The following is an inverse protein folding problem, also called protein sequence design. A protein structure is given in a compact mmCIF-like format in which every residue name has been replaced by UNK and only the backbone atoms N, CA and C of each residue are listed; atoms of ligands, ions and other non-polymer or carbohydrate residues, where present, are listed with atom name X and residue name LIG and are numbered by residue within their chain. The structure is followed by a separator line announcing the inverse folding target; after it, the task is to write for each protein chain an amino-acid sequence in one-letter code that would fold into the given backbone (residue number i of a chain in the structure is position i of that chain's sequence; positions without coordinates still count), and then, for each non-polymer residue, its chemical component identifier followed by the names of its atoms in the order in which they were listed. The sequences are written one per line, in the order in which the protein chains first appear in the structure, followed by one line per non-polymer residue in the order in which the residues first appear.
data_IF_325083177788
#
_entry.id   IF_325083177788
#
_cell.length_a   1.000
_cell.length_b   1.000
_cell.length_c   1.000
_cell.angle_alpha   90.00
_cell.angle_beta   90.00
_cell.angle_gamma   90.00
#
_symmetry.space_group_name_H-M   'P 1'
#
loop_
_entity.id
_entity.type
_entity.pdbx_description
1 polymer ?
#
# COMPACT_ATOMS: atom_id res chain seq x y z
N UNK A 1 36.71 41.23 34.78
CA UNK A 1 34.91 41.69 34.95
C UNK A 1 33.87 42.00 34.37
N UNK A 2 32.96 41.28 33.30
CA UNK A 2 31.93 42.27 33.00
C UNK A 2 31.05 42.64 33.99
N UNK A 3 30.18 43.80 33.78
CA UNK A 3 29.22 44.42 34.56
C UNK A 3 28.19 43.57 34.21
N UNK A 4 27.21 43.66 35.45
CA UNK A 4 26.09 43.18 36.14
C UNK A 4 25.15 43.68 34.81
N UNK A 5 24.64 44.71 34.18
CA UNK A 5 24.06 44.95 33.19
C UNK A 5 24.62 44.57 31.71
N UNK A 6 25.51 43.61 31.40
CA UNK A 6 25.33 43.69 29.63
C UNK A 6 24.85 42.15 29.75
N UNK A 7 24.05 41.56 31.29
CA UNK A 7 23.41 40.36 30.85
C UNK A 7 21.54 40.20 30.30
N UNK A 8 21.34 41.64 30.35
CA UNK A 8 19.51 41.78 30.53
C UNK A 8 19.68 42.72 29.10
N UNK A 9 20.67 42.32 28.11
CA UNK A 9 20.85 42.66 26.55
C UNK A 9 21.09 41.24 25.54
N UNK A 10 20.31 40.29 26.28
CA UNK A 10 20.60 39.40 25.22
C UNK A 10 18.87 39.04 24.88
N UNK A 11 18.31 39.08 23.66
CA UNK A 11 16.89 39.28 23.20
C UNK A 11 16.40 37.78 23.52
N UNK A 12 15.51 37.94 24.53
CA UNK A 12 14.89 36.59 24.87
C UNK A 12 14.07 36.38 23.76
N UNK A 13 15.17 35.38 23.17
CA UNK A 13 14.49 34.46 22.16
C UNK A 13 13.44 33.45 22.66
N UNK A 14 12.10 34.44 22.58
CA UNK A 14 10.72 33.93 23.53
C UNK A 14 10.67 31.98 23.57
N UNK A 15 10.44 31.58 24.38
CA UNK A 15 10.59 30.27 24.18
C UNK A 15 10.33 29.20 23.31
N UNK A 16 10.78 28.47 22.75
CA UNK A 16 10.09 27.99 21.55
C UNK A 16 9.22 26.94 21.57
N UNK A 17 8.23 27.32 21.77
CA UNK A 17 7.27 26.41 22.50
C UNK A 17 7.19 24.95 21.23
N UNK A 18 7.67 24.17 21.41
CA UNK A 18 7.92 22.92 20.42
C UNK A 18 6.83 21.93 20.73
N UNK A 19 5.64 22.29 21.66
CA UNK A 19 4.84 21.73 21.77
C UNK A 19 3.28 21.80 20.59
N UNK A 20 3.48 23.29 21.02
CA UNK A 20 3.23 24.57 19.48
C UNK A 20 2.87 23.61 18.21
N UNK A 21 4.13 22.92 17.96
CA UNK A 21 4.59 22.55 16.25
C UNK A 21 3.56 21.10 16.45
N UNK A 22 3.11 20.31 17.49
CA UNK A 22 2.41 19.36 16.77
C UNK A 22 1.04 19.78 16.46
N UNK A 23 0.89 19.12 15.59
CA UNK A 23 -0.79 19.18 14.95
C UNK A 23 -1.65 17.62 16.01
N UNK A 24 -2.94 18.09 16.38
CA UNK A 24 -2.83 16.75 17.14
C UNK A 24 -2.75 15.88 16.15
N UNK A 25 -2.13 14.66 16.48
CA UNK A 25 -2.85 13.41 15.48
C UNK A 25 -4.06 12.87 15.80
N UNK A 26 -4.84 12.75 14.26
CA UNK A 26 -6.58 12.31 14.49
C UNK A 26 -6.33 11.18 13.87
N UNK A 27 -6.31 10.26 14.68
CA UNK A 27 -6.82 8.81 13.81
C UNK A 27 -7.71 9.29 13.32
N UNK A 28 -7.87 8.58 11.63
CA UNK A 28 -9.49 8.84 11.22
C UNK A 28 -10.28 8.00 11.58
N UNK A 29 -11.66 8.36 11.15
CA UNK A 29 -12.88 7.32 11.73
C UNK A 29 -12.84 6.04 11.15
N UNK A 30 -13.34 5.05 11.87
CA UNK A 30 -12.76 3.57 12.08
C UNK A 30 -14.12 3.70 10.31
N UNK A 31 -14.90 3.89 10.48
CA UNK A 31 -15.54 4.02 9.07
C UNK A 31 -15.11 4.24 7.68
N UNK A 32 -14.09 5.26 7.87
CA UNK A 32 -13.46 5.53 6.54
C UNK A 32 -11.96 4.46 6.57
N UNK A 33 -11.34 4.08 7.64
CA UNK A 33 -10.49 2.71 7.45
C UNK A 33 -11.14 1.76 6.92
N UNK A 34 -12.53 1.26 7.31
CA UNK A 34 -13.17 0.17 6.96
C UNK A 34 -14.01 0.15 5.09
N UNK A 35 -14.15 1.60 4.48
CA UNK A 35 -14.54 1.57 3.50
C UNK A 35 -13.13 1.41 2.62
N UNK A 36 -12.00 2.14 3.14
CA UNK A 36 -10.63 2.52 2.40
C UNK A 36 -10.34 0.57 2.36
N UNK A 37 -10.63 -0.02 2.77
CA UNK A 37 -10.07 -1.49 3.39
C UNK A 37 -10.84 -2.60 2.40
N UNK A 38 -12.38 -2.10 2.11
CA UNK A 38 -13.60 -2.66 1.47
C UNK A 38 -12.88 -2.07 -0.51
N UNK A 39 -12.38 -1.21 -0.25
CA UNK A 39 -12.38 -0.54 -1.79
C UNK A 39 -10.41 -0.83 -2.09
N UNK A 40 -9.75 -1.46 -1.05
CA UNK A 40 -8.74 -1.91 -1.39
C UNK A 40 -8.48 -3.77 -1.78
N UNK A 41 -9.55 -4.51 -0.91
CA UNK A 41 -9.86 -5.68 -1.29
C UNK A 41 -10.66 -6.05 -2.60
N UNK A 42 -12.00 -4.97 -2.50
CA UNK A 42 -12.69 -4.97 -4.24
C UNK A 42 -12.06 -4.57 -5.12
N UNK A 43 -10.55 -3.96 -5.16
CA UNK A 43 -9.79 -3.44 -6.09
C UNK A 43 -9.36 -5.23 -6.34
N UNK A 44 -10.12 -5.57 -7.66
CA UNK A 44 -9.97 -6.41 -8.72
C UNK A 44 -8.48 -6.23 -9.13
N UNK A 45 -7.28 -7.03 -8.47
CA UNK A 45 -6.30 -7.35 -8.84
C UNK A 45 -6.06 -6.74 -10.64
N UNK A 46 -5.46 -5.87 -11.02
CA UNK A 46 -5.76 -5.72 -12.46
C UNK A 46 -4.81 -7.15 -13.66
N UNK A 47 -4.25 -7.90 -12.66
CA UNK A 47 -3.59 -9.33 -13.46
C UNK A 47 -5.05 -10.33 -12.69
N UNK A 48 -5.57 -10.07 -12.33
CA UNK A 48 -6.24 -11.43 -11.57
C UNK A 48 -8.24 -11.03 -12.76
N UNK A 49 -8.21 -12.60 -13.24
CA UNK A 49 -9.73 -12.15 -14.56
C UNK A 49 -9.30 -13.18 -15.06
N UNK A 50 -10.64 -13.77 -15.90
CA UNK A 50 -10.90 -15.25 -16.70
C UNK A 50 -10.75 -14.55 -17.86
N UNK A 51 -9.53 -15.68 -18.60
CA UNK A 51 -9.60 -15.11 -20.13
C UNK A 51 -9.37 -16.68 -21.09
N UNK A 52 -9.75 -16.54 -22.39
CA UNK A 52 -9.88 -17.56 -22.83
C UNK A 52 -8.61 -17.44 -23.94
N UNK A 53 -7.65 -18.84 -24.35
CA UNK A 53 -6.67 -18.64 -24.86
C UNK A 53 -6.32 -19.86 -24.90
N UNK A 54 -6.37 -19.72 -26.43
CA UNK A 54 -5.44 -21.36 -27.15
C UNK A 54 -3.77 -21.69 -26.81
N UNK A 55 -3.51 -22.41 -26.52
CA UNK A 55 -2.38 -22.90 -25.58
C UNK A 55 -2.16 -24.05 -26.98
N UNK A 56 -1.13 -24.21 -27.74
CA UNK A 56 -1.35 -25.25 -28.81
C UNK A 56 -2.36 -25.26 -29.63
N UNK A 57 -3.16 -26.39 -29.55
CA UNK A 57 -4.20 -26.62 -30.05
C UNK A 57 -5.24 -27.02 -29.15
N UNK A 58 -5.43 -26.38 -28.40
CA UNK A 58 -6.58 -26.87 -27.59
C UNK A 58 -6.91 -25.27 -26.83
N UNK A 59 -8.10 -24.70 -26.52
CA UNK A 59 -8.74 -23.91 -25.88
C UNK A 59 -8.48 -23.91 -24.79
N UNK A 60 -8.11 -22.92 -23.95
CA UNK A 60 -8.84 -23.30 -22.31
C UNK A 60 -9.25 -21.64 -22.18
N UNK A 61 -9.51 -21.63 -20.49
CA UNK A 61 -10.35 -21.35 -19.79
C UNK A 61 -9.42 -20.89 -18.49
N UNK A 62 -8.68 -19.80 -18.47
CA UNK A 62 -7.60 -19.42 -17.63
C UNK A 62 -8.20 -18.01 -16.51
N UNK A 63 -7.95 -19.18 -15.41
CA UNK A 63 -8.04 -17.95 -14.46
C UNK A 63 -6.76 -17.39 -13.90
N UNK A 64 -6.65 -15.88 -13.83
CA UNK A 64 -5.42 -15.73 -13.76
C UNK A 64 -5.37 -14.97 -12.01
N UNK A 65 -4.65 -15.11 -11.37
CA UNK A 65 -4.53 -14.86 -10.08
C UNK A 65 -3.25 -14.21 -9.59
N UNK A 66 -2.98 -13.27 -8.47
CA UNK A 66 -1.66 -12.37 -9.06
C UNK A 66 -1.76 -12.14 -6.85
N UNK A 67 -0.98 -13.29 -6.16
CA UNK A 67 -0.64 -13.07 -5.05
C UNK A 67 0.24 -12.08 -4.27
N UNK A 68 0.85 -11.34 -5.26
CA UNK A 68 1.43 -10.06 -5.21
C UNK A 68 2.83 -9.84 -4.47
N UNK A 69 3.18 -11.41 -3.78
CA UNK A 69 4.33 -11.65 -3.17
C UNK A 69 5.46 -12.14 -3.85
N UNK A 70 5.53 -12.13 -5.20
CA UNK A 70 6.37 -12.35 -6.27
C UNK A 70 7.76 -11.21 -6.52
N UNK A 71 8.55 -11.55 -6.26
CA UNK A 71 10.09 -11.04 -6.51
C UNK A 71 9.62 -10.21 -8.04
N UNK A 72 9.60 -9.14 -8.59
CA UNK A 72 9.54 -8.85 -9.79
C UNK A 72 10.78 -9.02 -10.89
N UNK A 73 12.18 -9.60 -10.30
CA UNK A 73 13.21 -9.52 -11.17
C UNK A 73 13.09 -10.99 -11.68
N UNK A 74 13.32 -11.14 -13.00
CA UNK A 74 13.38 -12.14 -14.13
C UNK A 74 11.90 -12.18 -14.18
N UNK A 75 10.82 -11.49 -15.44
CA UNK A 75 9.91 -11.95 -15.48
C UNK A 75 9.44 -12.90 -16.35
N UNK A 76 9.67 -14.64 -15.87
CA UNK A 76 9.10 -15.30 -17.00
C UNK A 76 8.14 -15.55 -15.96
N UNK A 77 7.27 -15.32 -17.21
CA UNK A 77 5.46 -15.75 -16.89
C UNK A 77 5.24 -17.34 -16.80
N UNK A 78 5.49 -18.03 -15.18
CA UNK A 78 5.04 -19.61 -15.10
C UNK A 78 3.79 -19.51 -15.45
N UNK A 79 3.67 -20.79 -16.21
CA UNK A 79 1.74 -20.99 -16.17
C UNK A 79 1.79 -22.10 -15.39
N UNK A 80 1.57 -22.34 -13.89
CA UNK A 80 0.81 -23.64 -13.64
C UNK A 80 -0.61 -23.88 -13.47
N UNK A 81 -0.37 -25.19 -14.19
CA UNK A 81 -1.74 -25.93 -13.41
C UNK A 81 -2.36 -26.78 -12.57
N UNK A 82 -3.70 -26.04 -12.48
CA UNK A 82 -4.14 -26.68 -10.88
C UNK A 82 -4.60 -28.21 -11.89
N UNK A 83 -4.26 -29.50 -10.21
CA UNK A 83 -4.58 -30.51 -10.45
C UNK A 83 -6.33 -30.59 -10.19
N UNK A 84 -7.13 -29.75 -10.03
CA UNK A 84 -8.72 -29.65 -9.95
C UNK A 84 -9.15 -29.54 -11.25
N UNK A 85 -9.89 -30.74 -11.48
CA UNK A 85 -10.34 -31.12 -12.99
C UNK A 85 -10.92 -30.74 -13.37
N UNK A 86 -10.79 -29.72 -14.61
CA UNK A 86 -11.51 -29.03 -15.83
C UNK A 86 -13.00 -29.92 -15.87
N UNK A 87 -14.05 -29.55 -15.51
CA UNK A 87 -15.51 -30.03 -15.61
C UNK A 87 -15.59 -29.86 -17.10
N UNK A 88 -15.16 -30.42 -17.89
CA UNK A 88 -15.90 -30.68 -19.56
C UNK A 88 -17.17 -30.40 -19.66
N UNK A 89 -18.17 -29.68 -20.13
CA UNK A 89 -19.62 -29.71 -20.65
C UNK A 89 -19.74 -30.46 -22.29
#
# INVERSE_FOLDING_TARGET
MRKHEDFMNEPDYGYIDIESCFDPIFEPPIDFLEECRKRWENRMNPFTGTVERKIGNTWYLLETVCDGNEPLTHKVKRLIFSDKEALCS
#
